data_IF_059510839369
#
_entry.id   IF_059510839369
#
_cell.length_a   1.000
_cell.length_b   1.000
_cell.length_c   1.000
_cell.angle_alpha   90.00
_cell.angle_beta   90.00
_cell.angle_gamma   90.00
#
_symmetry.space_group_name_H-M   'P 1'
#
loop_
_entity.id
_entity.type
_entity.pdbx_description
1 polymer ?
#
# COMPACT_ATOMS: atom_id res chain seq x y z
N UNK A 1 56.78 -36.61 3.76
CA UNK A 1 57.34 -35.59 3.95
C UNK A 1 56.00 -34.74 5.18
N UNK A 2 56.60 -33.83 5.97
CA UNK A 2 56.09 -33.27 7.19
C UNK A 2 55.30 -32.07 6.93
N UNK A 3 54.70 -31.57 7.87
CA UNK A 3 53.80 -30.84 8.25
C UNK A 3 53.97 -29.18 7.71
N UNK A 4 52.78 -28.65 7.62
CA UNK A 4 52.21 -26.97 8.56
C UNK A 4 51.34 -27.26 8.16
N UNK A 5 50.09 -26.91 9.52
CA UNK A 5 49.07 -26.08 10.15
C UNK A 5 49.10 -24.21 10.19
N UNK A 6 48.51 -23.85 9.62
CA UNK A 6 48.20 -22.39 10.35
C UNK A 6 46.60 -22.00 9.93
N UNK A 7 45.89 -21.51 10.89
CA UNK A 7 44.57 -20.91 11.11
C UNK A 7 44.76 -19.44 11.57
N UNK A 8 43.04 -19.18 10.63
CA UNK A 8 42.29 -18.02 10.76
C UNK A 8 40.84 -18.29 10.51
N UNK A 9 39.99 -18.72 11.48
CA UNK A 9 39.10 -17.74 11.57
C UNK A 9 38.29 -16.22 10.51
N UNK A 10 37.16 -16.53 10.79
CA UNK A 10 35.69 -15.90 10.49
C UNK A 10 34.77 -16.12 9.47
N UNK A 11 33.47 -16.50 9.47
CA UNK A 11 32.43 -15.43 10.43
C UNK A 11 30.93 -16.26 10.60
N UNK A 12 30.72 -16.59 11.60
CA UNK A 12 29.24 -16.17 12.18
C UNK A 12 28.50 -17.31 11.86
N UNK A 13 27.97 -18.10 12.87
CA UNK A 13 26.56 -18.80 13.28
C UNK A 13 25.68 -18.20 13.22
N UNK A 14 24.63 -18.75 12.83
CA UNK A 14 23.17 -18.25 12.63
C UNK A 14 22.89 -18.04 14.49
N UNK A 15 21.97 -16.82 14.84
CA UNK A 15 21.48 -16.64 15.66
C UNK A 15 20.32 -17.10 15.30
N UNK A 16 19.65 -18.46 15.76
CA UNK A 16 18.29 -18.70 16.08
C UNK A 16 17.54 -17.54 17.18
N UNK A 17 17.05 -16.89 17.06
CA UNK A 17 15.95 -15.95 18.34
C UNK A 17 14.55 -16.09 17.45
N UNK A 18 13.99 -16.78 18.58
CA UNK A 18 12.71 -16.92 18.84
C UNK A 18 11.33 -15.68 18.38
N UNK A 19 10.49 -16.32 17.96
CA UNK A 19 8.99 -15.83 17.55
C UNK A 19 9.02 -15.09 18.64
N UNK A 20 8.78 -13.31 19.25
CA UNK A 20 7.99 -12.89 19.82
C UNK A 20 8.64 -11.14 19.84
N UNK A 21 7.92 -9.96 18.91
CA UNK A 21 8.24 -8.98 18.60
C UNK A 21 7.63 -8.01 17.60
N UNK A 22 6.14 -8.15 17.75
CA UNK A 22 6.13 -6.11 17.96
C UNK A 22 5.43 -5.95 16.30
N UNK A 23 4.33 -6.06 15.69
CA UNK A 23 3.30 -5.16 15.25
C UNK A 23 3.69 -3.59 15.91
N UNK A 24 4.33 -2.67 15.36
CA UNK A 24 4.00 -1.69 15.88
C UNK A 24 4.18 -0.16 14.93
N UNK A 25 3.11 0.37 15.17
CA UNK A 25 2.45 1.35 13.74
C UNK A 25 3.77 2.50 14.70
N UNK A 26 4.34 3.43 13.94
CA UNK A 26 4.53 4.58 14.52
C UNK A 26 4.00 5.63 14.93
N UNK A 27 4.07 5.51 16.20
CA UNK A 27 3.60 5.83 17.55
C UNK A 27 4.29 7.64 17.74
N UNK A 28 4.14 8.23 16.75
CA UNK A 28 3.96 9.56 17.03
C UNK A 28 3.29 10.82 16.48
N UNK A 29 2.11 10.51 16.78
CA UNK A 29 0.92 11.36 17.19
C UNK A 29 0.85 11.46 18.34
N UNK A 30 1.14 12.44 18.97
CA UNK A 30 1.34 12.61 20.67
C UNK A 30 -0.76 12.92 20.71
N UNK A 31 -1.91 12.22 21.78
CA UNK A 31 -2.74 12.53 21.56
C UNK A 31 -3.44 12.79 23.41
N UNK A 32 -1.96 13.18 23.95
CA UNK A 32 -2.10 13.39 25.21
C UNK A 32 -2.44 15.16 25.33
N UNK A 33 -2.67 16.25 24.32
CA UNK A 33 -2.58 17.48 24.46
C UNK A 33 -4.30 17.76 24.48
N UNK A 34 -4.90 17.60 24.49
CA UNK A 34 -6.62 17.41 24.59
C UNK A 34 -7.37 15.97 25.55
N UNK A 35 -7.76 16.45 26.88
CA UNK A 35 -9.01 16.41 27.57
C UNK A 35 -8.55 15.04 28.64
N UNK A 36 -8.93 15.24 29.95
CA UNK A 36 -8.78 14.20 30.79
C UNK A 36 -9.30 13.05 30.81
N UNK A 37 -8.43 11.76 30.84
CA UNK A 37 -9.19 10.62 31.35
C UNK A 37 -8.63 9.56 30.75
N UNK A 38 -8.48 8.36 31.93
CA UNK A 38 -7.59 7.35 31.88
C UNK A 38 -6.28 6.81 31.69
N UNK A 39 -5.75 6.53 32.47
CA UNK A 39 -4.21 5.79 32.25
C UNK A 39 -4.42 4.81 31.47
N UNK A 40 -3.41 4.18 30.91
CA UNK A 40 -2.25 2.80 30.72
C UNK A 40 -0.91 3.29 30.64
N UNK A 41 -0.09 2.05 31.50
CA UNK A 41 1.44 2.62 32.14
C UNK A 41 2.08 1.61 30.42
N UNK A 42 2.94 2.77 29.71
CA UNK A 42 4.10 1.53 29.99
C UNK A 42 5.10 2.92 28.95
N UNK A 43 5.97 3.40 29.50
CA UNK A 43 7.49 3.65 29.12
C UNK A 43 8.42 4.73 30.01
N UNK A 44 8.58 4.65 31.23
CA UNK A 44 9.20 5.07 32.34
C UNK A 44 10.80 6.14 31.92
N UNK A 45 10.87 6.08 31.09
CA UNK A 45 12.33 6.80 30.21
C UNK A 45 12.21 8.07 29.36
N UNK A 46 11.04 8.41 29.24
CA UNK A 46 11.27 9.84 28.37
C UNK A 46 10.13 11.03 29.69
N UNK A 47 9.46 10.37 30.40
CA UNK A 47 8.34 11.21 31.16
C UNK A 47 9.28 11.91 32.04
N UNK A 48 10.65 11.72 32.82
CA UNK A 48 11.10 12.51 33.49
C UNK A 48 11.76 13.81 32.66
N UNK A 49 12.53 13.58 31.80
CA UNK A 49 12.87 14.62 30.77
C UNK A 49 12.08 15.64 30.30
N UNK A 50 10.41 15.17 30.12
CA UNK A 50 9.13 16.05 29.46
C UNK A 50 8.74 16.84 30.73
N UNK A 51 8.83 16.11 31.64
CA UNK A 51 8.27 16.67 33.01
C UNK A 51 9.37 17.83 33.33
N UNK A 52 10.35 17.63 33.94
CA UNK A 52 11.31 18.32 34.03
C UNK A 52 11.51 19.54 32.88
N UNK A 53 11.16 19.24 31.49
CA UNK A 53 11.21 20.75 30.89
C UNK A 53 10.21 21.35 31.14
N UNK A 54 8.88 21.05 31.17
CA UNK A 54 7.86 21.48 31.54
C UNK A 54 8.16 22.19 32.76
N UNK A 55 8.12 21.46 33.69
CA UNK A 55 8.53 22.16 35.15
C UNK A 55 9.16 23.26 34.67
N UNK A 56 10.32 23.49 34.40
CA UNK A 56 11.66 24.39 34.64
C UNK A 56 10.96 25.64 33.46
N UNK A 57 10.41 25.27 32.63
CA UNK A 57 9.83 26.09 31.56
C UNK A 57 8.38 26.77 32.28
N UNK A 58 7.32 25.94 33.30
CA UNK A 58 6.81 26.37 34.36
C UNK A 58 7.56 27.70 35.09
N UNK A 59 8.49 27.29 35.76
CA UNK A 59 9.21 27.99 36.79
C UNK A 59 9.96 29.12 35.82
N UNK A 60 10.60 29.34 35.10
CA UNK A 60 10.64 30.69 34.39
C UNK A 60 9.69 31.02 34.02
N UNK A 61 8.87 30.45 33.36
CA UNK A 61 7.56 32.15 33.31
C UNK A 61 6.58 32.39 34.66
N UNK A 62 6.78 31.76 35.84
CA UNK A 62 6.45 32.35 36.82
C UNK A 62 7.35 33.15 37.60
N UNK A 63 8.57 33.26 37.40
CA UNK A 63 9.50 34.04 37.78
C UNK A 63 9.00 35.54 37.19
N UNK A 64 8.55 35.90 36.48
CA UNK A 64 8.28 37.25 35.96
C UNK A 64 6.33 37.60 36.46
N UNK A 65 6.01 37.10 37.23
CA UNK A 65 4.88 37.65 37.51
C UNK A 65 4.61 39.01 37.98
N UNK A 66 4.70 39.66 37.81
CA UNK A 66 3.69 40.53 38.31
C UNK A 66 2.42 40.52 37.79
N UNK A 67 1.21 40.59 38.55
CA UNK A 67 0.10 40.25 38.24
C UNK A 67 -0.54 40.86 37.14
N UNK A 68 -0.58 40.08 36.20
CA UNK A 68 -1.11 40.83 34.83
C UNK A 68 -2.84 41.19 34.67
N UNK A 69 -3.00 42.01 34.18
CA UNK A 69 -4.12 42.44 34.45
C UNK A 69 -5.62 41.83 33.47
N UNK A 70 -6.41 41.63 34.21
CA UNK A 70 -7.96 40.92 34.35
C UNK A 70 -8.33 40.55 32.51
N UNK A 71 -7.62 42.05 31.75
CA UNK A 71 -7.54 42.05 30.26
C UNK A 71 -7.29 41.26 29.36
N UNK A 72 -5.92 41.28 29.91
CA UNK A 72 -4.69 40.12 29.88
C UNK A 72 -5.18 38.77 29.59
N UNK A 73 -5.97 37.98 31.15
CA UNK A 73 -6.00 36.81 31.10
C UNK A 73 -7.50 36.60 30.19
N UNK A 74 -8.42 37.75 30.09
CA UNK A 74 -9.72 37.59 29.23
C UNK A 74 -9.29 37.40 27.63
N UNK A 75 -8.48 38.31 27.01
CA UNK A 75 -7.50 38.16 25.42
C UNK A 75 -6.71 37.06 25.56
N UNK A 76 -6.11 35.90 26.69
CA UNK A 76 -5.54 34.75 26.45
C UNK A 76 -6.73 34.01 26.48
N UNK A 77 -7.55 34.02 27.56
CA UNK A 77 -8.91 32.59 27.43
C UNK A 77 -9.57 32.70 25.94
N UNK A 78 -9.49 34.13 25.76
CA UNK A 78 -10.55 34.18 24.35
C UNK A 78 -9.62 33.40 22.94
N UNK A 79 -8.25 33.84 22.94
CA UNK A 79 -7.25 33.16 22.12
C UNK A 79 -7.09 31.88 22.25
N UNK A 80 -6.92 31.38 23.80
CA UNK A 80 -7.23 29.53 23.64
C UNK A 80 -8.08 28.82 22.95
N UNK A 81 -9.62 29.92 23.60
CA UNK A 81 -10.88 29.24 22.88
C UNK A 81 -11.10 29.32 21.05
N UNK A 82 -10.52 30.21 20.77
CA UNK A 82 -10.40 30.51 19.18
C UNK A 82 -9.37 29.29 19.06
N UNK A 83 -8.11 29.04 19.20
CA UNK A 83 -7.11 28.12 18.84
C UNK A 83 -7.66 26.70 19.42
N UNK A 84 -8.17 26.37 20.25
CA UNK A 84 -8.56 25.22 20.39
C UNK A 84 -9.87 25.10 19.17
N UNK A 85 -10.95 25.87 19.37
CA UNK A 85 -11.94 25.60 18.09
C UNK A 85 -11.19 25.22 16.65
N UNK A 86 -9.97 25.86 16.54
CA UNK A 86 -9.29 26.15 15.13
C UNK A 86 -9.02 24.46 15.25
N UNK A 87 -8.25 23.68 16.55
CA UNK A 87 -7.47 22.95 16.56
C UNK A 87 -8.43 21.32 15.89
N UNK A 88 -9.35 21.49 16.63
CA UNK A 88 -10.78 20.70 16.69
C UNK A 88 -11.40 20.56 15.32
N UNK A 89 -11.49 21.63 14.71
CA UNK A 89 -12.07 21.92 12.91
C UNK A 89 -11.02 20.97 12.38
N UNK A 90 -9.62 21.23 12.52
CA UNK A 90 -8.89 20.34 11.65
C UNK A 90 -8.82 19.14 12.07
N UNK A 91 -9.02 18.67 13.13
CA UNK A 91 -9.12 16.96 13.61
C UNK A 91 -10.31 17.08 13.04
N UNK A 92 -11.18 17.42 12.95
CA UNK A 92 -12.62 16.70 12.52
C UNK A 92 -12.50 16.40 10.74
N UNK A 93 -11.80 17.50 10.20
CA UNK A 93 -11.47 17.23 8.63
C UNK A 93 -10.09 16.24 8.33
N UNK A 94 -9.29 15.47 9.34
CA UNK A 94 -8.37 14.65 9.61
C UNK A 94 -9.23 13.67 9.43
N UNK A 95 -10.15 13.36 10.66
CA UNK A 95 -11.17 12.04 10.54
C UNK A 95 -11.86 11.96 9.80
N UNK A 96 -12.61 12.96 9.21
CA UNK A 96 -13.34 12.65 8.22
C UNK A 96 -12.46 12.35 6.66
N UNK A 97 -11.70 13.06 6.54
CA UNK A 97 -10.44 12.23 4.99
C UNK A 97 -10.08 11.38 5.20
N UNK A 98 -9.37 10.60 6.77
CA UNK A 98 -9.24 9.10 6.44
C UNK A 98 -10.33 8.27 7.02
N UNK A 99 -11.80 8.44 7.36
CA UNK A 99 -12.79 7.58 7.19
C UNK A 99 -12.98 7.66 5.84
N UNK A 100 -13.25 8.66 5.11
CA UNK A 100 -13.54 8.54 3.54
C UNK A 100 -12.56 8.08 2.55
N UNK A 101 -11.18 7.77 3.37
CA UNK A 101 -10.28 6.82 2.52
C UNK A 101 -9.93 5.76 3.01
N UNK A 102 -10.51 5.23 3.88
CA UNK A 102 -10.74 3.58 4.52
C UNK A 102 -12.24 3.05 3.42
N UNK A 103 -13.10 3.64 3.73
CA UNK A 103 -14.30 3.41 2.68
C UNK A 103 -13.85 3.29 1.59
N UNK A 104 -12.86 4.13 0.85
CA UNK A 104 -12.60 4.23 -1.02
C UNK A 104 -12.12 2.60 -0.93
N UNK A 105 -10.98 2.14 0.33
CA UNK A 105 -10.29 0.94 0.17
C UNK A 105 -10.98 -0.23 0.29
N UNK A 106 -11.64 -0.16 1.40
CA UNK A 106 -12.37 -1.22 1.59
C UNK A 106 -13.34 -1.85 0.01
N UNK A 107 -13.80 -0.64 -0.57
CA UNK A 107 -14.87 -0.44 -1.99
C UNK A 107 -13.64 -0.91 -2.92
N UNK A 108 -12.68 -0.51 -2.87
CA UNK A 108 -11.70 -1.14 -4.03
C UNK A 108 -11.11 -2.70 -3.57
N UNK A 109 -10.85 -2.65 -2.71
CA UNK A 109 -10.69 -3.94 -2.24
C UNK A 109 -11.83 -4.95 -2.94
N UNK A 110 -13.22 -4.86 -2.41
CA UNK A 110 -14.46 -5.41 -2.62
C UNK A 110 -14.22 -5.85 -4.61
N UNK A 111 -14.25 -4.65 -5.11
CA UNK A 111 -14.04 -4.78 -6.74
C UNK A 111 -12.93 -6.08 -7.30
N UNK A 112 -11.70 -5.41 -6.57
CA UNK A 112 -10.53 -6.60 -7.00
C UNK A 112 -10.89 -7.87 -6.69
N UNK A 113 -11.52 -7.96 -5.71
CA UNK A 113 -11.50 -9.75 -5.12
C UNK A 113 -12.85 -10.19 -6.38
N UNK A 114 -14.26 -9.27 -6.26
CA UNK A 114 -14.67 -9.78 -6.89
C UNK A 114 -14.19 -10.05 -9.00
N UNK A 115 -13.57 -9.29 -9.73
CA UNK A 115 -12.87 -9.43 -11.03
C UNK A 115 -12.21 -10.52 -10.52
N UNK A 116 -11.25 -10.72 -9.34
CA UNK A 116 -10.12 -11.58 -9.48
C UNK A 116 -10.58 -12.88 -9.04
N UNK A 117 -12.24 -13.10 -8.59
CA UNK A 117 -12.81 -14.51 -8.56
C UNK A 117 -13.12 -14.64 -9.81
N UNK A 118 -13.72 -14.06 -11.00
CA UNK A 118 -14.06 -14.15 -12.26
C UNK A 118 -12.80 -14.72 -12.93
N UNK A 119 -11.83 -13.91 -12.62
CA UNK A 119 -10.41 -14.38 -13.99
C UNK A 119 -9.99 -15.49 -12.62
N UNK A 120 -10.42 -16.34 -11.75
CA UNK A 120 -9.76 -17.54 -11.58
C UNK A 120 -10.79 -18.79 -11.82
N UNK A 121 -12.25 -18.18 -11.76
CA UNK A 121 -13.08 -19.15 -12.56
C UNK A 121 -12.92 -18.76 -14.07
N UNK A 122 -12.41 -18.19 -15.05
CA UNK A 122 -11.59 -18.15 -16.18
C UNK A 122 -10.08 -18.98 -16.44
N UNK A 123 -9.74 -18.70 -15.49
CA UNK A 123 -8.11 -19.87 -15.38
C UNK A 123 -8.73 -20.88 -15.39
N UNK A 124 -9.35 -21.45 -14.53
CA UNK A 124 -9.67 -22.67 -14.22
C UNK A 124 -10.03 -23.80 -15.42
N UNK A 125 -11.30 -22.29 -15.98
CA UNK A 125 -11.46 -23.60 -17.33
C UNK A 125 -11.16 -23.52 -18.68
N UNK A 126 -9.94 -22.36 -18.66
CA UNK A 126 -9.31 -22.48 -19.74
C UNK A 126 -7.99 -23.48 -19.47
N UNK A 127 -7.57 -23.98 -18.33
CA UNK A 127 -6.49 -24.74 -17.55
C UNK A 127 -7.20 -26.13 -17.90
N UNK A 128 -8.44 -26.55 -18.21
CA UNK A 128 -8.77 -27.60 -18.86
C UNK A 128 -7.97 -27.86 -19.86
N UNK A 129 -8.12 -26.97 -21.13
CA UNK A 129 -7.28 -27.78 -22.59
C UNK A 129 -5.98 -27.02 -22.31
N UNK A 130 -5.90 -26.00 -21.47
CA UNK A 130 -4.46 -25.62 -21.69
C UNK A 130 -2.95 -26.28 -20.89
N UNK A 131 -3.43 -27.11 -19.78
CA UNK A 131 -2.93 -27.92 -18.99
C UNK A 131 -1.56 -28.73 -19.34
N UNK A 132 -0.43 -28.28 -18.92
CA UNK A 132 0.73 -28.73 -19.19
C UNK A 132 1.34 -27.87 -20.57
N UNK A 133 0.88 -27.25 -21.10
CA UNK A 133 1.24 -26.27 -22.00
C UNK A 133 1.94 -24.62 -21.17
N UNK A 134 3.03 -24.29 -21.60
CA UNK A 134 3.26 -22.67 -21.47
C UNK A 134 1.76 -21.72 -21.78
N UNK A 135 0.84 -22.17 -21.95
CA UNK A 135 -0.54 -21.25 -22.08
C UNK A 135 -1.21 -21.52 -20.64
N UNK A 136 -1.33 -22.36 -19.97
CA UNK A 136 -1.29 -22.88 -18.54
C UNK A 136 -1.33 -21.64 -17.85
N UNK A 137 -2.39 -20.82 -16.78
CA UNK A 137 -2.37 -20.36 -16.35
C UNK A 137 -2.37 -20.24 -14.25
N UNK A 138 -1.57 -19.54 -13.75
CA UNK A 138 -1.50 -19.24 -12.48
C UNK A 138 -2.36 -17.84 -11.64
N UNK A 139 -3.07 -18.52 -10.93
CA UNK A 139 -3.51 -17.06 -10.12
C UNK A 139 -2.96 -17.16 -8.73
N UNK A 140 -2.84 -15.96 -8.41
CA UNK A 140 -1.99 -15.49 -6.99
C UNK A 140 -2.66 -14.49 -6.50
N UNK A 141 -3.08 -14.15 -5.32
CA UNK A 141 -3.32 -13.06 -4.63
C UNK A 141 -2.16 -12.67 -3.71
N UNK A 142 -1.64 -11.39 -3.47
CA UNK A 142 -0.41 -10.83 -2.84
C UNK A 142 -1.04 -10.24 -1.83
N UNK A 143 -2.75 -10.06 -1.72
CA UNK A 143 -2.88 -9.04 -0.87
C UNK A 143 -2.52 -7.52 -0.71
N UNK A 144 -2.19 -7.09 0.78
CA UNK A 144 -2.09 -5.26 0.50
C UNK A 144 -0.37 -5.79 0.44
N UNK A 145 0.06 -5.03 -0.09
CA UNK A 145 1.28 -4.87 -0.64
C UNK A 145 2.15 -3.30 -0.39
N UNK A 146 2.92 -3.11 0.49
CA UNK A 146 3.52 -2.20 1.55
C UNK A 146 4.81 -1.50 0.34
N UNK A 147 4.66 -1.19 0.02
CA UNK A 147 5.99 -0.80 -1.21
C UNK A 147 6.74 0.86 -0.39
N UNK A 148 7.73 0.89 -0.47
CA UNK A 148 8.93 2.16 -0.59
C UNK A 148 9.00 3.14 -1.70
N UNK A 149 8.37 3.97 -1.74
CA UNK A 149 8.54 4.68 -2.67
C UNK A 149 9.84 5.73 -2.67
N UNK A 150 10.03 6.56 -1.50
CA UNK A 150 11.07 7.32 -1.18
C UNK A 150 12.15 6.98 0.53
N UNK A 151 13.44 7.01 0.21
CA UNK A 151 13.90 6.79 0.95
C UNK A 151 15.09 7.55 1.00
N UNK A 152 15.31 8.20 2.52
CA UNK A 152 16.02 9.54 3.08
C UNK A 152 17.01 8.89 3.01
N UNK A 153 18.37 10.19 3.27
CA UNK A 153 19.80 10.18 3.11
C UNK A 153 19.98 9.19 3.98
N UNK A 154 19.52 9.16 5.64
CA UNK A 154 19.57 8.38 6.29
C UNK A 154 18.95 6.66 6.62
N UNK A 155 18.60 6.64 4.84
CA UNK A 155 18.29 5.02 4.64
C UNK A 155 16.70 4.87 5.40
N UNK A 156 15.69 6.21 6.17
CA UNK A 156 14.73 6.11 6.42
C UNK A 156 13.96 6.13 5.26
N UNK A 157 12.24 4.91 5.61
CA UNK A 157 10.85 5.42 4.71
C UNK A 157 10.84 7.02 4.81
N UNK A 158 10.51 7.41 3.80
CA UNK A 158 10.18 8.46 3.73
C UNK A 158 8.60 9.36 2.98
N UNK A 159 8.64 7.99 2.04
CA UNK A 159 7.36 7.66 1.49
C UNK A 159 7.12 6.49 1.30
N UNK A 160 5.71 5.64 1.61
CA UNK A 160 5.29 4.91 1.10
C UNK A 160 4.11 4.55 0.89
N UNK A 161 3.67 3.41 -0.18
CA UNK A 161 2.56 3.34 -0.73
C UNK A 161 1.72 2.18 -0.58
N UNK A 162 0.77 1.85 -0.13
CA UNK A 162 0.21 0.49 0.06
C UNK A 162 -1.13 0.01 -0.76
N UNK A 163 -0.78 -1.40 -1.80
CA UNK A 163 -1.14 -0.95 -3.18
C UNK A 163 -1.82 -2.56 -2.84
N UNK A 164 -3.24 -3.06 -3.16
CA UNK A 164 -3.69 -4.18 -3.08
C UNK A 164 -3.26 -4.76 -4.37
N UNK A 165 -2.99 -6.14 -4.64
CA UNK A 165 -2.25 -6.67 -5.56
C UNK A 165 -3.04 -8.21 -5.91
N UNK A 166 -3.32 -8.33 -6.86
CA UNK A 166 -3.53 -10.00 -7.52
C UNK A 166 -2.92 -9.59 -9.07
N UNK A 167 -2.46 -11.10 -9.92
CA UNK A 167 -2.41 -11.42 -10.30
C UNK A 167 -2.76 -12.48 -11.00
N UNK A 168 -2.76 -13.27 -12.42
CA UNK A 168 -2.93 -14.31 -13.35
C UNK A 168 -2.10 -14.39 -14.31
N UNK A 169 -0.85 -15.28 -14.30
CA UNK A 169 0.29 -15.29 -14.90
C UNK A 169 0.71 -16.77 -15.35
N UNK A 170 1.31 -16.75 -17.01
CA UNK A 170 1.57 -18.02 -17.42
C UNK A 170 2.94 -17.84 -17.48
N UNK A 171 3.56 -18.69 -18.52
CA UNK A 171 5.43 -18.83 -18.41
C UNK A 171 5.71 -17.60 -19.41
N UNK A 172 5.00 -16.63 -19.99
CA UNK A 172 5.41 -15.82 -21.37
C UNK A 172 4.87 -14.48 -20.25
N UNK A 173 3.81 -14.00 -19.51
CA UNK A 173 2.94 -12.56 -19.82
C UNK A 173 2.07 -12.54 -17.95
N UNK A 174 1.87 -11.57 -17.58
CA UNK A 174 0.98 -11.81 -15.88
C UNK A 174 0.14 -10.45 -16.33
N UNK A 175 -1.12 -10.74 -16.23
CA UNK A 175 -1.98 -10.27 -16.24
C UNK A 175 -1.93 -9.37 -13.98
N UNK A 176 -1.57 -8.06 -14.33
CA UNK A 176 -1.58 -7.74 -12.44
C UNK A 176 -2.84 -6.32 -12.74
N UNK A 177 -4.01 -6.80 -11.42
CA UNK A 177 -4.38 -5.83 -11.00
C UNK A 177 -3.46 -5.21 -9.84
N UNK A 178 -3.90 -4.03 -9.70
CA UNK A 178 -3.15 -2.91 -8.81
C UNK A 178 -3.98 -1.89 -8.25
N UNK A 179 -4.55 -2.19 -7.26
CA UNK A 179 -5.65 -1.26 -6.21
C UNK A 179 -4.43 -0.04 -5.74
N UNK A 180 -5.15 1.16 -5.80
CA UNK A 180 -4.77 2.44 -5.35
C UNK A 180 -5.33 3.34 -4.66
N UNK A 181 -6.04 3.84 -4.00
CA UNK A 181 -7.08 4.66 -3.29
C UNK A 181 -8.13 4.35 -4.05
N UNK A 182 -8.25 5.62 -4.92
CA UNK A 182 -9.92 5.09 -5.88
C UNK A 182 -9.51 4.74 -6.86
N UNK A 183 -8.36 4.07 -7.38
CA UNK A 183 -7.87 3.99 -8.77
C UNK A 183 -7.74 2.49 -8.78
N UNK A 184 -8.15 1.59 -9.40
CA UNK A 184 -7.54 0.02 -9.92
C UNK A 184 -7.09 -0.03 -11.34
N UNK A 185 -6.12 -0.27 -11.19
CA UNK A 185 -4.87 -0.18 -12.48
C UNK A 185 -4.66 -1.65 -13.37
N UNK A 186 -4.91 -2.06 -14.47
CA UNK A 186 -4.51 -3.49 -14.91
C UNK A 186 -3.33 -3.64 -15.73
N UNK A 187 -2.37 -4.25 -15.84
CA UNK A 187 -0.82 -4.28 -16.24
C UNK A 187 -0.46 -5.63 -16.74
N UNK A 188 -0.70 -5.66 -18.04
CA UNK A 188 0.13 -6.39 -19.05
C UNK A 188 1.60 -6.66 -18.63
N UNK A 189 2.54 -7.46 -18.06
CA UNK A 189 3.72 -7.52 -17.84
C UNK A 189 4.39 -9.00 -18.15
N UNK A 190 5.58 -8.93 -18.76
CA UNK A 190 6.18 -10.57 -18.83
C UNK A 190 6.63 -10.83 -17.63
N UNK A 191 6.11 -12.66 -17.36
CA UNK A 191 6.09 -13.09 -16.32
C UNK A 191 7.78 -12.85 -15.53
N UNK A 192 8.90 -13.26 -16.44
CA UNK A 192 10.34 -12.97 -16.14
C UNK A 192 10.68 -11.33 -15.17
N UNK A 193 9.88 -10.56 -15.82
CA UNK A 193 10.37 -9.17 -14.69
C UNK A 193 9.11 -9.38 -14.03
N UNK A 194 7.90 -10.36 -13.36
CA UNK A 194 6.76 -10.00 -12.33
C UNK A 194 7.81 -10.75 -11.32
N UNK A 195 8.74 -10.45 -10.93
CA UNK A 195 9.56 -10.78 -9.41
C UNK A 195 9.28 -10.27 -8.48
N UNK A 196 8.89 -11.08 -6.94
CA UNK A 196 8.01 -10.70 -6.44
C UNK A 196 8.42 -8.93 -5.51
N UNK A 197 7.46 -8.25 -5.66
CA UNK A 197 7.05 -7.00 -5.41
C UNK A 197 8.20 -5.90 -5.65
N UNK A 198 8.40 -6.24 -7.26
CA UNK A 198 9.07 -5.37 -8.16
C UNK A 198 7.68 -3.84 -8.54
N UNK A 199 8.41 -2.75 -8.62
CA UNK A 199 7.83 -1.47 -9.33
C UNK A 199 7.47 -2.02 -10.53
N UNK A 200 7.80 -2.88 -11.09
CA UNK A 200 7.92 -2.62 -12.38
C UNK A 200 6.82 -2.54 -13.27
N UNK A 201 5.71 -2.60 -12.96
CA UNK A 201 4.72 -2.48 -13.20
C UNK A 201 4.15 -0.90 -13.42
N UNK A 202 4.52 -0.30 -12.86
CA UNK A 202 4.39 1.01 -13.35
C UNK A 202 5.00 1.67 -14.25
N UNK A 203 6.29 0.98 -14.50
CA UNK A 203 6.74 0.87 -16.15
C UNK A 203 6.14 0.34 -17.65
N UNK A 204 4.88 0.01 -17.25
CA UNK A 204 4.08 -0.47 -18.07
C UNK A 204 2.99 0.81 -18.35
N UNK A 205 2.26 0.87 -19.62
CA UNK A 205 1.04 1.69 -19.67
C UNK A 205 -0.20 0.55 -19.49
N UNK A 206 -1.18 1.67 -18.39
CA UNK A 206 -2.10 0.37 -17.95
C UNK A 206 -3.17 0.33 -18.94
N UNK A 207 -3.30 -1.25 -19.08
CA UNK A 207 -4.42 -1.54 -20.43
C UNK A 207 -5.77 -0.74 -19.87
N UNK A 208 -6.27 -1.04 -18.68
CA UNK A 208 -7.31 -0.02 -18.39
C UNK A 208 -6.93 0.13 -17.17
N UNK A 209 -7.75 1.40 -16.40
CA UNK A 209 -8.18 1.98 -15.13
C UNK A 209 -9.38 1.94 -14.86
N UNK A 210 -9.89 1.86 -13.48
CA UNK A 210 -11.04 1.98 -13.03
C UNK A 210 -11.06 2.50 -12.19
N UNK A 211 -12.20 3.50 -11.93
CA UNK A 211 -12.43 4.71 -10.66
C UNK A 211 -13.42 4.57 -10.05
N UNK A 212 -13.25 4.42 -9.01
CA UNK A 212 -14.03 4.11 -7.92
C UNK A 212 -14.45 5.61 -7.42
N UNK A 213 -15.91 5.63 -7.32
CA UNK A 213 -16.58 6.93 -6.85
C UNK A 213 -17.67 6.85 -5.63
N UNK A 214 -18.21 7.02 -4.76
CA UNK A 214 -18.87 6.93 -3.79
C UNK A 214 -19.68 8.13 -3.61
N UNK A 215 -21.50 7.48 -4.33
CA UNK A 215 -22.40 8.43 -3.78
C UNK A 215 -23.20 7.81 -3.27
N UNK A 216 -24.09 8.67 -2.07
CA UNK A 216 -24.69 8.00 -0.94
C UNK A 216 -24.43 6.70 -0.53
N UNK A 217 -23.30 6.66 0.06
CA UNK A 217 -23.40 5.28 0.98
C UNK A 217 -22.91 3.82 -0.43
N UNK A 218 -23.96 3.99 -1.97
CA UNK A 218 -23.06 3.09 -2.67
C UNK A 218 -21.58 3.10 -3.45
N UNK A 219 -20.84 2.64 -4.28
CA UNK A 219 -20.01 2.91 -4.84
C UNK A 219 -20.10 2.53 -6.11
N UNK A 220 -20.16 3.39 -7.04
CA UNK A 220 -20.11 3.39 -8.85
C UNK A 220 -18.49 3.15 -9.15
N UNK A 221 -18.20 2.09 -10.01
CA UNK A 221 -16.98 1.95 -11.07
C UNK A 221 -17.11 2.99 -12.01
N UNK A 222 -15.90 3.82 -12.50
CA UNK A 222 -16.07 4.41 -14.06
C UNK A 222 -14.85 3.55 -14.52
N UNK A 223 -14.98 3.01 -16.03
CA UNK A 223 -13.22 3.08 -16.57
C UNK A 223 -12.86 4.27 -17.42
N UNK A 224 -11.66 4.65 -17.18
CA UNK A 224 -11.01 5.55 -17.47
C UNK A 224 -9.84 5.29 -18.35
N UNK A 225 -10.25 6.11 -19.25
CA UNK A 225 -9.17 5.95 -20.90
C UNK A 225 -9.31 4.37 -21.69
N UNK A 226 -10.48 4.15 -21.81
CA UNK A 226 -11.00 2.57 -22.08
C UNK A 226 -10.83 3.10 -23.73
N UNK A 227 -10.87 3.86 -24.37
CA UNK A 227 -10.77 4.24 -26.11
C UNK A 227 -9.88 3.36 -27.16
N UNK A 228 -9.50 2.34 -26.31
CA UNK A 228 -8.57 1.40 -27.77
C UNK A 228 -9.75 0.01 -27.66
N UNK A 229 -10.59 -0.32 -26.95
CA UNK A 229 -11.21 -1.66 -27.31
C UNK A 229 -12.85 -1.21 -27.73
N UNK A 230 -13.25 -2.39 -28.50
CA UNK A 230 -14.32 -2.74 -29.55
C UNK A 230 -16.06 -2.48 -28.89
N UNK A 231 -15.96 -2.65 -27.51
CA UNK A 231 -16.90 -2.69 -26.45
C UNK A 231 -16.42 -2.14 -24.86
N UNK A 232 -17.08 -1.05 -24.53
CA UNK A 232 -17.15 -0.89 -23.04
C UNK A 232 -17.74 -2.05 -22.39
N UNK A 233 -17.31 -2.28 -21.65
CA UNK A 233 -17.77 -3.51 -20.50
C UNK A 233 -18.94 -3.11 -19.51
N UNK A 234 -20.38 -3.66 -19.88
CA UNK A 234 -21.29 -3.20 -18.61
C UNK A 234 -21.53 -3.47 -17.80
N UNK A 235 -20.62 -4.58 -17.20
CA UNK A 235 -20.64 -5.03 -15.71
C UNK A 235 -18.82 -5.68 -15.78
N UNK A 236 -18.69 -5.53 -14.35
CA UNK A 236 -17.05 -6.42 -14.01
C UNK A 236 -16.71 -7.24 -14.34
N UNK A 237 -17.99 -8.43 -14.79
CA UNK A 237 -17.73 -9.73 -15.41
C UNK A 237 -17.04 -9.75 -16.74
N UNK A 238 -17.50 -8.78 -17.49
CA UNK A 238 -17.67 -8.37 -19.07
C UNK A 238 -16.12 -7.96 -19.32
N UNK A 239 -15.65 -6.84 -18.34
CA UNK A 239 -14.66 -6.60 -18.11
C UNK A 239 -13.66 -7.56 -17.86
N UNK A 240 -13.11 -8.49 -16.46
CA UNK A 240 -12.95 -9.58 -16.40
C UNK A 240 -12.70 -10.47 -17.60
N UNK A 241 -13.56 -10.61 -18.23
CA UNK A 241 -13.23 -11.66 -18.99
C UNK A 241 -12.61 -10.52 -20.75
N UNK A 242 -12.77 -9.33 -21.08
CA UNK A 242 -12.33 -9.06 -21.68
C UNK A 242 -10.55 -9.03 -21.55
N UNK A 243 -9.98 -8.36 -19.96
CA UNK A 243 -9.01 -9.17 -19.59
C UNK A 243 -8.33 -10.03 -19.87
N UNK A 244 -8.64 -10.88 -19.08
CA UNK A 244 -8.57 -12.45 -19.67
C UNK A 244 -8.24 -12.78 -21.13
N UNK A 245 -9.15 -12.53 -22.02
CA UNK A 245 -8.93 -12.76 -23.57
C UNK A 245 -7.98 -12.05 -23.84
N UNK A 246 -7.31 -10.31 -23.73
CA UNK A 246 -6.22 -9.97 -23.71
C UNK A 246 -4.98 -10.58 -23.43
N UNK A 247 -4.98 -11.28 -22.43
CA UNK A 247 -3.94 -12.16 -21.74
C UNK A 247 -3.44 -13.18 -22.31
N UNK A 248 -4.51 -14.09 -22.78
CA UNK A 248 -4.49 -15.16 -23.86
C UNK A 248 -3.76 -14.88 -25.55
N UNK A 249 -4.17 -13.46 -26.07
CA UNK A 249 -4.19 -13.40 -26.76
C UNK A 249 -2.80 -12.89 -27.14
N UNK A 250 -2.22 -12.14 -26.03
CA UNK A 250 -0.94 -11.32 -26.15
C UNK A 250 0.02 -12.89 -26.39
N UNK A 251 -0.30 -13.55 -24.99
CA UNK A 251 0.23 -15.08 -24.96
C UNK A 251 0.46 -15.80 -26.22
N UNK A 252 -0.47 -16.15 -26.77
CA UNK A 252 -0.51 -16.13 -28.27
C UNK A 252 0.17 -15.71 -29.36
N UNK A 253 0.27 -14.86 -29.23
CA UNK A 253 1.15 -13.87 -30.29
C UNK A 253 2.78 -13.80 -29.91
N UNK A 254 2.86 -14.00 -28.44
CA UNK A 254 4.25 -14.47 -28.21
C UNK A 254 4.96 -15.80 -28.87
N UNK A 255 3.92 -16.92 -28.14
CA UNK A 255 4.76 -17.82 -28.24
C UNK A 255 4.57 -18.38 -29.98
N UNK A 256 3.74 -17.80 -30.85
CA UNK A 256 4.04 -17.39 -32.62
C UNK A 256 5.24 -17.21 -32.63
N UNK A 257 5.47 -15.83 -32.44
CA UNK A 257 6.96 -15.21 -32.06
C UNK A 257 8.26 -15.97 -31.75
N UNK A 258 8.00 -16.79 -30.45
CA UNK A 258 8.92 -18.08 -30.16
C UNK A 258 9.60 -19.14 -31.25
N UNK A 259 8.05 -19.42 -31.52
CA UNK A 259 8.17 -20.64 -32.56
C UNK A 259 8.72 -20.15 -34.26
N UNK A 260 8.47 -18.73 -34.63
CA UNK A 260 9.34 -18.32 -35.64
C UNK A 260 10.84 -18.17 -35.56
N UNK A 261 10.87 -17.64 -34.19
CA UNK A 261 12.52 -17.48 -34.15
C UNK A 261 13.41 -19.18 -33.76
N UNK A 262 12.36 -19.51 -33.49
CA UNK A 262 13.46 -20.82 -33.44
C UNK A 262 12.92 -22.44 -34.61
N UNK A 263 12.42 -21.91 -35.45
CA UNK A 263 11.78 -21.94 -36.83
C UNK A 263 12.87 -21.42 -37.47
N UNK A 264 13.59 -20.35 -37.84
CA UNK A 264 14.38 -19.70 -38.68
C UNK A 264 15.93 -20.18 -38.70
N UNK A 265 16.20 -20.95 -37.72
CA UNK A 265 17.90 -21.37 -37.09
C UNK A 265 17.95 -22.76 -37.86
N UNK A 266 17.07 -23.01 -39.28
CA UNK A 266 17.49 -24.31 -39.85
C UNK A 266 18.12 -24.49 -41.41
#
# INVERSE_FOLDING_TARGET
MVRKESNTTNRRKFVESSLRGQSSLPRNVDRTMFGHGAAADTSAFTSGSHVAHLELSEQVISGFGQDRSADILAWMDELKADSSHFIESRLDELVLAESRERRYREAVTTIIDKIFQDLRYFSFEFNKVARGTSMQMIATILGDVTEVLQVNSKREVEASATYFRARISNRHFGLVVRGAGRVVEFYLVPTPQLMGQSVVEAQYEPIAALEVKMKGGEFFWKLVDWEKRVKTPDTLEELAMQLFAALVEVTKDEVRRIEQECGSVK
#
